data_IF_288100811081
#
_entry.id   IF_288100811081
#
_cell.length_a   1.000
_cell.length_b   1.000
_cell.length_c   1.000
_cell.angle_alpha   90.00
_cell.angle_beta   90.00
_cell.angle_gamma   90.00
#
_symmetry.space_group_name_H-M   'P 1'
#
loop_
_entity.id
_entity.type
_entity.pdbx_description
1 polymer ?
#
# COMPACT_ATOMS: atom_id res chain seq x y z
N UNK A 1 5.33 -25.52 6.34
CA UNK A 1 5.89 -26.88 6.65
C UNK A 1 6.93 -27.21 6.31
N UNK A 2 7.88 -28.02 7.20
CA UNK A 2 9.13 -28.36 6.98
C UNK A 2 8.74 -30.03 7.02
N UNK A 3 9.25 -30.81 5.94
CA UNK A 3 9.67 -31.89 5.67
C UNK A 3 10.82 -32.94 6.07
N UNK A 4 10.19 -33.64 7.37
CA UNK A 4 11.65 -34.33 7.22
C UNK A 4 11.42 -36.16 7.15
N UNK A 5 11.97 -36.52 6.62
CA UNK A 5 12.16 -37.72 6.12
C UNK A 5 12.51 -38.96 7.65
N UNK A 6 11.11 -39.70 8.34
CA UNK A 6 11.46 -40.41 9.08
C UNK A 6 11.21 -41.94 8.23
N UNK A 7 12.80 -43.04 8.52
CA UNK A 7 12.85 -44.25 8.61
C UNK A 7 12.42 -45.06 9.56
N UNK A 8 11.07 -45.48 9.05
CA UNK A 8 10.78 -46.80 9.83
C UNK A 8 11.49 -48.11 9.68
N UNK A 9 12.14 -48.33 10.20
CA UNK A 9 13.09 -50.24 10.17
C UNK A 9 11.70 -50.61 10.73
N UNK A 10 11.02 -51.56 10.18
CA UNK A 10 10.45 -53.42 10.25
C UNK A 10 11.42 -54.40 9.87
N UNK A 11 11.44 -55.51 10.80
CA UNK A 11 12.24 -56.52 11.10
C UNK A 11 12.55 -57.34 9.50
N UNK A 12 11.33 -56.67 8.56
CA UNK A 12 11.85 -57.16 6.71
C UNK A 12 11.80 -56.15 5.56
N UNK A 13 11.92 -54.81 6.13
CA UNK A 13 11.80 -53.76 5.02
C UNK A 13 12.56 -52.20 5.59
N UNK A 14 12.99 -51.61 5.25
CA UNK A 14 13.24 -49.73 5.10
C UNK A 14 12.38 -49.39 4.05
N UNK A 15 11.14 -48.39 5.09
CA UNK A 15 10.63 -47.65 4.39
C UNK A 15 10.71 -45.99 4.86
N UNK A 16 10.91 -45.30 3.81
CA UNK A 16 11.07 -43.77 3.78
C UNK A 16 9.67 -43.32 4.03
N UNK A 17 9.31 -42.55 5.14
CA UNK A 17 7.65 -42.03 5.14
C UNK A 17 8.32 -40.20 5.31
N UNK A 18 7.38 -39.48 4.33
CA UNK A 18 7.38 -38.23 4.91
C UNK A 18 7.11 -37.62 5.81
N UNK A 19 6.95 -37.22 7.22
CA UNK A 19 6.51 -36.76 7.89
C UNK A 19 6.55 -34.95 8.04
N UNK A 20 4.95 -34.76 7.77
CA UNK A 20 5.30 -32.96 7.95
C UNK A 20 5.09 -32.61 9.16
N UNK A 21 5.72 -31.40 9.74
CA UNK A 21 6.08 -31.04 11.05
C UNK A 21 5.67 -29.74 11.05
N UNK A 22 5.20 -29.02 12.27
CA UNK A 22 5.42 -27.77 12.36
C UNK A 22 6.99 -27.38 12.94
N UNK A 23 8.05 -26.90 12.67
CA UNK A 23 9.07 -26.18 12.94
C UNK A 23 9.44 -25.23 13.81
N UNK A 24 9.15 -25.53 15.57
CA UNK A 24 9.00 -24.70 16.45
C UNK A 24 10.06 -23.52 16.26
N UNK A 25 11.01 -23.58 15.74
CA UNK A 25 11.91 -22.60 16.10
C UNK A 25 11.23 -21.52 14.43
N UNK A 26 11.01 -22.21 13.50
CA UNK A 26 10.04 -21.39 12.70
C UNK A 26 8.41 -20.21 12.90
N UNK A 27 8.22 -21.27 14.40
CA UNK A 27 7.04 -20.33 14.34
C UNK A 27 6.98 -19.95 15.93
N UNK A 28 8.11 -19.48 16.13
CA UNK A 28 8.22 -19.07 17.61
C UNK A 28 7.30 -18.35 18.51
N UNK A 29 6.27 -17.72 17.92
CA UNK A 29 5.24 -17.25 18.81
C UNK A 29 3.66 -18.29 18.50
N UNK A 30 3.29 -18.18 19.38
CA UNK A 30 1.74 -19.04 19.44
C UNK A 30 0.76 -18.63 18.25
N UNK A 31 0.70 -17.72 17.95
CA UNK A 31 0.23 -16.84 16.65
C UNK A 31 0.66 -17.54 15.42
N UNK A 32 1.95 -17.41 15.30
CA UNK A 32 2.77 -17.64 14.26
C UNK A 32 2.40 -19.56 13.66
N UNK A 33 1.95 -20.45 14.92
CA UNK A 33 2.47 -21.82 15.34
C UNK A 33 0.65 -22.18 15.12
N UNK A 34 -0.57 -21.28 15.39
CA UNK A 34 -2.01 -21.44 15.59
C UNK A 34 -2.25 -21.20 13.95
N UNK A 35 -1.31 -20.21 12.94
CA UNK A 35 -1.80 -19.64 11.73
C UNK A 35 -1.37 -21.03 11.15
N UNK A 36 0.16 -21.23 11.01
CA UNK A 36 0.44 -22.13 10.25
C UNK A 36 -0.53 -23.68 10.41
N UNK A 37 -1.29 -23.87 12.22
CA UNK A 37 -1.66 -25.05 11.66
C UNK A 37 -2.93 -24.52 10.99
N UNK A 38 -3.59 -23.83 10.88
CA UNK A 38 -4.89 -23.48 10.51
C UNK A 38 -4.60 -23.62 9.01
N UNK A 39 -3.59 -23.11 8.09
CA UNK A 39 -3.19 -22.65 6.87
C UNK A 39 -2.86 -24.41 6.62
N UNK A 40 -2.44 -25.09 6.92
CA UNK A 40 -1.85 -26.77 6.90
C UNK A 40 -2.96 -27.53 6.74
N UNK A 41 -3.63 -28.02 8.01
CA UNK A 41 -4.98 -28.66 8.40
C UNK A 41 -6.04 -28.20 8.01
N UNK A 42 -6.71 -27.13 7.89
CA UNK A 42 -8.09 -26.29 7.84
C UNK A 42 -8.32 -25.37 6.34
N UNK A 43 -7.47 -25.02 6.30
CA UNK A 43 -7.20 -23.96 4.98
C UNK A 43 -8.09 -25.03 3.69
N UNK A 44 -8.63 -24.70 2.90
CA UNK A 44 -9.09 -25.11 1.91
C UNK A 44 -8.44 -24.76 0.71
N UNK A 45 -8.10 -26.05 -0.35
CA UNK A 45 -7.17 -25.61 -1.43
C UNK A 45 -8.01 -24.28 -2.43
N UNK A 46 -7.21 -23.37 -2.98
CA UNK A 46 -7.59 -22.04 -3.74
C UNK A 46 -8.29 -21.39 -3.16
N UNK A 47 -8.08 -21.75 -2.16
CA UNK A 47 -8.92 -20.21 -0.90
C UNK A 47 -8.03 -19.18 -0.22
N UNK A 48 -8.32 -17.82 -1.23
CA UNK A 48 -7.71 -16.38 -1.45
C UNK A 48 -8.01 -15.67 -0.06
N UNK A 49 -7.07 -15.49 0.58
CA UNK A 49 -7.00 -14.52 2.10
C UNK A 49 -7.71 -13.32 1.58
N UNK A 50 -8.68 -12.84 2.37
CA UNK A 50 -9.27 -11.59 2.93
C UNK A 50 -8.43 -10.72 3.01
N UNK A 51 -7.67 -9.88 2.32
CA UNK A 51 -6.91 -8.84 2.49
C UNK A 51 -7.61 -7.35 3.09
N UNK A 52 -7.23 -6.98 4.18
CA UNK A 52 -8.08 -5.91 5.05
C UNK A 52 -7.47 -4.49 4.02
N UNK A 53 -8.14 -3.55 4.01
CA UNK A 53 -8.34 -2.61 2.73
C UNK A 53 -7.12 -1.90 3.39
N UNK A 54 -6.58 -2.03 4.10
CA UNK A 54 -5.24 -1.03 4.51
C UNK A 54 -4.29 -1.83 4.48
N UNK A 55 -4.43 -3.53 3.82
CA UNK A 55 -3.03 -4.50 3.73
C UNK A 55 -2.08 -4.73 4.50
N UNK A 56 -2.86 -4.36 6.15
CA UNK A 56 -2.33 -4.31 7.37
C UNK A 56 -1.43 -3.38 7.40
N UNK A 57 -0.91 -2.59 6.76
CA UNK A 57 -0.03 -1.38 7.01
C UNK A 57 -0.64 -0.68 8.10
N UNK A 58 -0.49 -0.53 9.58
CA UNK A 58 -1.45 0.47 10.39
C UNK A 58 0.38 1.40 10.62
N UNK A 59 1.26 1.60 9.85
CA UNK A 59 2.73 2.65 9.70
C UNK A 59 2.50 3.58 8.49
N UNK A 60 1.79 3.32 7.90
CA UNK A 60 2.28 3.82 6.10
C UNK A 60 1.13 5.11 6.36
N UNK A 61 1.65 6.18 5.88
CA UNK A 61 0.97 7.47 5.52
C UNK A 61 -0.50 7.03 4.71
N UNK A 62 -1.61 7.54 4.82
CA UNK A 62 -2.78 6.76 4.19
C UNK A 62 -2.74 7.23 3.23
N UNK A 63 -2.79 6.58 2.01
CA UNK A 63 -3.67 6.72 0.36
C UNK A 63 -4.61 6.28 0.08
N UNK A 64 -5.30 7.26 -0.95
CA UNK A 64 -6.77 6.26 -1.23
C UNK A 64 -6.25 5.29 -2.41
N UNK A 65 -7.48 4.50 -2.37
CA UNK A 65 -7.37 3.32 -3.25
C UNK A 65 -7.91 4.03 -4.88
N UNK A 66 -8.10 5.11 -5.06
CA UNK A 66 -8.23 5.83 -6.59
C UNK A 66 -7.07 6.45 -6.64
N UNK A 67 -6.45 7.05 -5.64
CA UNK A 67 -5.14 7.71 -6.25
C UNK A 67 -4.03 6.66 -6.75
N UNK A 68 -4.14 5.78 -5.83
CA UNK A 68 -3.33 4.53 -6.44
C UNK A 68 -3.44 4.05 -7.93
N UNK A 69 -4.81 3.76 -8.12
CA UNK A 69 -5.30 3.44 -9.43
C UNK A 69 -4.73 4.27 -10.40
N UNK A 70 -5.07 5.55 -9.92
CA UNK A 70 -5.03 6.36 -10.71
C UNK A 70 -3.56 6.56 -11.92
N UNK A 71 -2.36 6.65 -10.74
CA UNK A 71 -0.96 6.34 -10.71
C UNK A 71 -0.90 5.45 -11.55
N UNK A 72 -0.89 4.22 -11.39
CA UNK A 72 -1.11 2.96 -12.27
C UNK A 72 -1.76 3.32 -13.24
N UNK A 73 -2.35 3.78 -13.59
CA UNK A 73 -2.71 3.91 -15.26
C UNK A 73 -1.95 4.48 -15.68
N UNK A 74 -1.52 5.87 -15.50
CA UNK A 74 -0.47 6.99 -15.57
C UNK A 74 0.66 6.18 -15.89
N UNK A 75 1.61 5.18 -15.04
CA UNK A 75 2.24 4.71 -15.26
C UNK A 75 2.28 4.05 -16.58
N UNK A 76 1.19 3.24 -16.47
CA UNK A 76 0.86 2.07 -17.91
C UNK A 76 0.74 2.98 -19.31
N UNK A 77 -0.06 3.86 -18.96
CA UNK A 77 -0.27 4.61 -20.04
C UNK A 77 0.92 5.46 -20.96
N UNK A 78 1.87 5.49 -19.76
CA UNK A 78 2.91 6.87 -20.49
C UNK A 78 4.01 5.85 -20.09
N UNK A 79 4.16 4.54 -19.83
CA UNK A 79 5.43 3.93 -19.94
C UNK A 79 6.28 3.98 -18.80
N UNK A 80 5.58 4.81 -17.57
CA UNK A 80 6.81 5.41 -16.93
C UNK A 80 6.93 4.78 -15.24
N UNK A 81 7.89 4.97 -14.79
CA UNK A 81 8.02 3.92 -13.20
C UNK A 81 8.19 4.75 -12.66
N UNK A 82 6.89 5.30 -12.18
CA UNK A 82 6.58 6.39 -10.36
C UNK A 82 6.80 5.63 -9.54
N UNK A 83 7.31 6.81 -8.59
CA UNK A 83 7.41 6.28 -6.96
C UNK A 83 6.24 7.04 -6.46
N UNK A 84 5.79 5.69 -5.42
CA UNK A 84 4.30 5.86 -4.84
C UNK A 84 4.28 5.28 -3.76
N UNK A 85 2.96 5.20 -2.29
CA UNK A 85 2.93 4.59 -1.36
C UNK A 85 3.40 3.12 -1.38
N UNK A 86 3.17 2.73 -2.75
CA UNK A 86 2.71 1.29 -2.58
C UNK A 86 3.88 0.47 -3.38
N UNK A 87 4.98 1.67 -4.66
CA UNK A 87 6.48 1.58 -5.15
C UNK A 87 7.24 2.41 -4.71
N UNK A 88 7.95 2.05 -3.42
CA UNK A 88 9.12 2.59 -3.12
C UNK A 88 8.96 3.66 -2.00
N UNK A 89 7.84 3.98 -1.75
CA UNK A 89 7.13 4.58 -0.56
C UNK A 89 6.52 6.16 -1.49
N UNK A 90 5.67 7.19 -0.32
CA UNK A 90 5.82 8.34 -1.05
C UNK A 90 7.26 8.99 -1.09
N UNK A 91 7.16 10.43 -2.24
CA UNK A 91 8.51 10.62 -2.28
C UNK A 91 8.72 12.16 -1.40
N UNK A 92 9.52 12.85 -0.36
CA UNK A 92 9.60 13.53 0.28
C UNK A 92 9.66 14.64 0.36
N UNK A 93 9.06 15.71 -0.54
CA UNK A 93 9.85 17.59 -0.58
C UNK A 93 9.22 17.95 0.81
N UNK A 94 10.31 18.23 1.48
CA UNK A 94 10.57 18.98 2.64
C UNK A 94 9.53 18.50 3.52
N UNK A 95 8.42 18.96 3.86
CA UNK A 95 7.61 18.86 5.06
C UNK A 95 6.33 18.10 4.06
N UNK A 96 6.33 18.28 2.56
CA UNK A 96 5.04 17.26 2.08
C UNK A 96 5.68 16.04 1.24
N UNK A 97 4.43 15.04 1.34
CA UNK A 97 5.00 14.01 0.52
C UNK A 97 4.21 13.91 -0.85
N UNK A 98 4.17 13.53 -1.14
CA UNK A 98 3.92 13.53 -3.19
C UNK A 98 3.32 11.91 -3.16
N UNK A 99 1.89 12.67 -4.06
CA UNK A 99 0.93 11.26 -3.98
C UNK A 99 2.21 10.25 -4.98
N UNK A 100 2.72 10.74 -6.26
CA UNK A 100 3.27 10.20 -7.04
C UNK A 100 4.48 11.14 -7.44
N UNK A 101 5.72 10.60 -8.08
CA UNK A 101 7.30 10.81 -8.04
C UNK A 101 7.88 10.46 -9.26
N UNK A 102 8.32 11.05 -10.60
CA UNK A 102 9.19 10.71 -11.17
C UNK A 102 9.90 11.36 -11.91
N UNK A 103 11.39 11.47 -12.27
CA UNK A 103 12.53 12.31 -13.07
C UNK A 103 12.17 12.01 -14.37
N UNK A 104 10.97 12.27 -15.49
CA UNK A 104 11.23 12.14 -16.62
C UNK A 104 12.28 13.29 -17.75
N UNK A 105 13.05 12.80 -18.13
CA UNK A 105 14.24 13.28 -18.96
C UNK A 105 14.64 13.87 -18.14
N UNK A 106 14.90 13.92 -16.78
CA UNK A 106 15.95 14.56 -16.17
C UNK A 106 15.11 15.40 -14.98
N UNK A 107 13.80 16.18 -15.90
CA UNK A 107 12.67 16.81 -15.01
C UNK A 107 12.18 16.67 -13.42
N UNK A 108 12.03 16.69 -12.64
CA UNK A 108 11.58 16.01 -11.47
C UNK A 108 10.04 16.49 -11.86
N UNK A 109 9.31 15.43 -11.90
CA UNK A 109 7.49 15.81 -11.78
C UNK A 109 7.22 15.12 -10.71
N UNK A 110 5.96 15.51 -10.21
CA UNK A 110 4.77 15.38 -9.64
C UNK A 110 3.66 15.31 -9.75
N UNK A 111 2.80 13.79 -9.65
CA UNK A 111 1.61 13.66 -9.55
C UNK A 111 0.64 13.80 -8.09
N UNK A 112 -0.33 14.37 -8.48
CA UNK A 112 -1.31 14.92 -7.01
C UNK A 112 -2.49 14.40 -7.23
N UNK A 113 -3.13 13.32 -6.43
CA UNK A 113 -4.52 13.31 -6.67
C UNK A 113 -5.28 14.54 -5.29
N UNK A 114 -6.17 15.17 -6.16
CA UNK A 114 -6.52 16.07 -5.23
C UNK A 114 -8.25 15.59 -5.39
N UNK A 115 -8.38 14.47 -4.38
CA UNK A 115 -9.62 13.91 -4.38
C UNK A 115 -10.76 15.38 -3.47
N UNK A 116 -11.76 15.14 -4.20
CA UNK A 116 -12.74 16.03 -3.85
C UNK A 116 -12.96 16.28 -2.16
N UNK A 117 -13.05 15.21 -1.69
CA UNK A 117 -13.50 15.42 -0.30
C UNK A 117 -11.77 16.17 0.68
N UNK A 118 -10.93 15.86 0.16
CA UNK A 118 -9.98 15.97 1.02
C UNK A 118 -9.51 17.60 0.24
N UNK A 119 -9.06 17.38 -0.62
CA UNK A 119 -8.35 18.47 -1.20
C UNK A 119 -9.63 19.94 -1.48
N UNK A 120 -10.96 19.74 -1.47
CA UNK A 120 -11.86 20.10 -2.07
C UNK A 120 -12.29 20.40 -3.14
N UNK A 121 -13.64 20.23 -4.00
CA UNK A 121 -13.69 20.84 -5.41
C UNK A 121 -14.99 21.66 -5.33
N UNK A 122 -14.43 22.92 -5.86
CA UNK A 122 -15.59 24.17 -6.03
C UNK A 122 -16.85 23.69 -6.44
N UNK A 123 -17.03 22.34 -7.40
CA UNK A 123 -17.97 21.68 -8.15
C UNK A 123 -18.78 21.35 -7.15
N UNK A 124 -18.47 20.38 -6.01
CA UNK A 124 -18.88 19.24 -5.21
C UNK A 124 -19.62 19.94 -3.84
N UNK A 125 -18.75 20.95 -3.52
CA UNK A 125 -18.68 21.48 -2.33
C UNK A 125 -18.72 23.09 -1.98
N UNK A 126 -19.58 24.06 -1.22
CA UNK A 126 -19.42 25.17 -0.63
C UNK A 126 -18.39 25.28 -0.13
N UNK A 127 -17.59 26.50 -0.48
CA UNK A 127 -16.18 26.98 0.30
C UNK A 127 -16.49 27.06 2.29
N UNK A 128 -17.83 27.64 2.07
CA UNK A 128 -17.85 27.92 4.10
C UNK A 128 -18.65 26.47 4.92
N UNK A 129 -19.04 25.04 3.82
CA UNK A 129 -19.28 24.11 4.44
C UNK A 129 -17.96 23.20 5.33
N UNK A 130 -18.78 22.60 6.22
CA UNK A 130 -17.41 22.29 7.35
C UNK A 130 -17.73 20.63 6.87
N UNK A 131 -16.31 20.73 6.17
CA UNK A 131 -15.73 18.96 6.53
C UNK A 131 -15.21 18.72 7.47
N UNK A 132 -16.01 17.64 8.69
CA UNK A 132 -16.26 17.41 9.94
C UNK A 132 -14.73 16.46 9.76
N UNK A 133 -14.41 15.17 9.40
CA UNK A 133 -13.60 14.36 8.98
C UNK A 133 -12.80 15.04 9.20
N UNK A 134 -12.07 17.00 8.62
CA UNK A 134 -10.45 17.28 8.85
C UNK A 134 -10.70 18.53 9.65
N UNK A 135 -11.95 18.90 10.26
CA UNK A 135 -12.04 19.83 11.51
C UNK A 135 -11.78 20.93 10.51
N UNK A 136 -11.70 20.99 9.69
CA UNK A 136 -11.83 22.64 8.91
C UNK A 136 -13.10 22.58 7.62
N UNK A 137 -13.31 24.04 7.27
CA UNK A 137 -13.99 24.34 6.13
C UNK A 137 -13.30 23.69 5.11
N UNK A 138 -14.18 23.69 3.73
CA UNK A 138 -13.88 23.19 2.22
C UNK A 138 -12.92 24.00 2.13
N UNK A 139 -13.21 25.59 2.21
CA UNK A 139 -12.36 26.54 1.65
C UNK A 139 -11.00 26.89 1.82
N UNK A 140 -10.53 26.37 3.60
CA UNK A 140 -9.53 25.90 4.12
C UNK A 140 -8.85 25.11 3.35
N UNK A 141 -9.18 23.78 3.06
CA UNK A 141 -8.84 22.51 2.38
C UNK A 141 -8.11 23.02 0.69
N UNK A 142 -8.57 23.78 0.61
CA UNK A 142 -8.69 24.17 -0.81
C UNK A 142 -7.37 25.15 -0.67
N UNK A 143 -7.09 25.97 0.15
CA UNK A 143 -5.95 27.19 0.21
C UNK A 143 -4.85 26.46 0.66
N UNK A 144 -5.04 25.31 1.42
CA UNK A 144 -3.57 24.01 1.65
C UNK A 144 -3.38 23.73 0.57
N UNK A 145 -4.55 22.94 -0.29
CA UNK A 145 -3.79 22.02 -1.80
C UNK A 145 -3.43 22.93 -2.75
N UNK A 146 -3.78 24.62 -2.56
CA UNK A 146 -2.96 25.66 -3.80
C UNK A 146 -1.83 26.19 -3.34
N UNK A 147 -1.43 26.03 -1.67
CA UNK A 147 -0.63 26.25 -1.21
C UNK A 147 0.70 25.25 -1.18
N UNK A 148 0.60 23.66 -1.36
CA UNK A 148 1.15 23.07 -1.79
C UNK A 148 1.43 22.55 -3.27
N UNK A 149 0.21 22.86 -4.45
CA UNK A 149 0.73 23.07 -5.34
C UNK A 149 2.07 24.27 -5.58
N UNK A 150 1.81 25.36 -5.22
CA UNK A 150 2.74 26.53 -5.13
C UNK A 150 4.25 25.84 -4.84
N UNK A 151 4.29 25.21 -3.50
CA UNK A 151 5.41 24.78 -3.24
C UNK A 151 6.10 23.76 -4.18
N UNK A 152 5.55 23.11 -4.67
CA UNK A 152 5.55 22.10 -5.35
C UNK A 152 7.01 22.46 -6.58
N UNK A 153 5.42 23.47 -7.15
CA UNK A 153 6.52 24.06 -8.66
C UNK A 153 7.93 25.22 -8.18
N UNK A 154 7.14 26.11 -6.97
CA UNK A 154 8.47 26.95 -6.82
C UNK A 154 9.67 25.92 -6.35
N UNK A 155 9.58 24.88 -6.03
CA UNK A 155 10.98 23.63 -6.08
C UNK A 155 11.03 23.06 -7.03
N UNK A 156 10.69 23.37 -8.87
CA UNK A 156 11.51 22.98 -9.51
C UNK A 156 10.88 22.34 -10.36
N UNK A 157 9.76 21.73 -9.72
CA UNK A 157 8.83 20.21 -10.27
C UNK A 157 7.63 20.82 -11.44
N UNK A 158 7.83 19.92 -12.17
CA UNK A 158 6.30 20.01 -12.87
C UNK A 158 5.78 19.50 -12.21
N UNK A 159 4.21 19.90 -11.72
CA UNK A 159 3.09 19.33 -11.46
C UNK A 159 1.86 19.22 -12.28
N UNK A 160 1.88 17.78 -12.43
CA UNK A 160 0.35 17.06 -12.61
C UNK A 160 -0.65 16.76 -11.32
N UNK A 161 -1.95 17.27 -11.64
CA UNK A 161 -3.13 17.05 -10.84
C UNK A 161 -4.13 15.93 -11.69
N UNK A 162 -4.89 15.54 -10.57
CA UNK A 162 -6.22 14.58 -10.76
C UNK A 162 -7.49 15.15 -10.25
#
# INVERSE_FOLDING_TARGET
MTKRFRVIKTKSLKRKEIVEYLDPFKNITLASICMSIYQHMFLKPETIALVPPDLYNGKQKRYTTQSIQWLMYVLEKENILIQHALQGGEYRLSRYYLDGYVLINGVPTSFEFNDCFYHECPRCYKPHEFNRLQGTTFEHLHRRTLAKAQYIENSGFVLRTL
#
